data_IF_737832373759
#
_entry.id   IF_737832373759
#
_cell.length_a   1.000
_cell.length_b   1.000
_cell.length_c   1.000
_cell.angle_alpha   90.00
_cell.angle_beta   90.00
_cell.angle_gamma   90.00
#
_symmetry.space_group_name_H-M   'P 1'
#
loop_
_entity.id
_entity.type
_entity.pdbx_description
1 polymer ?
#
# COMPACT_ATOMS: atom_id res chain seq x y z
N UNK A 1 -15.39 -21.29 0.36
CA UNK A 1 -14.79 -19.99 0.23
C UNK A 1 -13.49 -20.38 0.06
N UNK A 2 -12.12 -19.47 -1.02
CA UNK A 2 -11.47 -19.70 -1.48
C UNK A 2 -10.51 -18.61 -0.35
N UNK A 3 -9.61 -18.72 0.53
CA UNK A 3 -8.98 -17.48 1.09
C UNK A 3 -7.26 -17.26 0.45
N UNK A 4 -7.79 -15.99 0.07
CA UNK A 4 -6.35 -15.56 -0.81
C UNK A 4 -5.38 -15.07 -0.02
N UNK A 5 -4.30 -16.14 0.21
CA UNK A 5 -3.31 -15.63 1.36
C UNK A 5 -2.59 -15.00 0.25
N UNK A 6 -2.44 -13.67 0.40
CA UNK A 6 -1.53 -12.90 -0.47
C UNK A 6 -0.27 -13.37 -0.43
N UNK A 7 0.68 -14.11 -0.53
CA UNK A 7 1.85 -14.47 -0.50
C UNK A 7 3.03 -13.22 -0.97
N UNK A 8 3.60 -13.06 0.60
CA UNK A 8 4.76 -11.74 0.19
C UNK A 8 5.75 -12.20 -0.53
N UNK A 9 6.15 -11.59 -1.46
CA UNK A 9 7.31 -12.01 -2.80
C UNK A 9 8.71 -12.22 -2.01
N UNK A 10 9.36 -13.12 -1.81
CA UNK A 10 10.61 -13.29 -1.56
C UNK A 10 11.34 -12.36 -2.33
N UNK A 11 11.79 -11.26 -1.83
CA UNK A 11 12.64 -10.03 -2.22
C UNK A 11 12.78 -8.76 -2.26
N UNK A 12 11.20 -8.42 -1.20
CA UNK A 12 11.23 -7.31 -0.61
C UNK A 12 11.51 -7.16 0.55
N UNK A 13 12.56 -7.26 0.90
CA UNK A 13 13.34 -6.98 2.33
C UNK A 13 13.90 -5.72 2.46
N UNK A 14 13.12 -4.82 2.20
CA UNK A 14 13.78 -3.22 2.70
C UNK A 14 12.38 -2.16 2.16
N UNK A 15 12.24 -1.93 3.58
CA UNK A 15 11.30 -1.51 4.01
C UNK A 15 11.57 0.49 3.67
N UNK A 16 12.75 0.24 2.75
CA UNK A 16 13.55 1.37 2.65
C UNK A 16 13.23 2.38 1.41
N UNK A 17 12.45 3.27 1.29
CA UNK A 17 11.81 4.21 0.50
C UNK A 17 10.92 4.75 -0.35
N UNK A 18 9.90 3.76 -0.30
CA UNK A 18 8.59 4.19 -0.68
C UNK A 18 8.53 6.08 -0.79
N UNK A 19 8.63 6.70 -1.95
CA UNK A 19 9.03 7.72 -1.75
C UNK A 19 7.88 8.90 -1.88
N UNK A 20 7.74 10.13 -1.54
CA UNK A 20 7.20 10.76 -1.02
C UNK A 20 5.40 10.64 -1.75
N UNK A 21 5.94 10.14 -3.04
CA UNK A 21 5.34 10.02 -4.06
C UNK A 21 3.91 8.75 -4.32
N UNK A 22 5.04 7.80 -3.66
CA UNK A 22 3.42 6.08 -3.39
C UNK A 22 3.18 6.42 -2.02
N UNK A 23 3.58 7.45 -0.66
CA UNK A 23 2.84 7.50 0.39
C UNK A 23 1.75 8.51 -0.04
N UNK A 24 2.03 9.21 -0.87
CA UNK A 24 1.00 10.61 -1.18
C UNK A 24 -0.88 9.46 -1.84
N UNK A 25 -0.11 8.61 -3.37
CA UNK A 25 -0.39 8.12 -3.63
C UNK A 25 -1.43 7.12 -3.26
N UNK A 26 -1.17 6.19 -1.84
CA UNK A 26 -1.72 5.53 -1.10
C UNK A 26 -2.35 6.06 0.06
N UNK A 27 -2.26 7.09 0.29
CA UNK A 27 -3.05 8.35 1.06
C UNK A 27 -4.25 8.67 0.44
N UNK A 28 -3.71 8.90 -1.25
CA UNK A 28 -5.00 9.52 -2.01
C UNK A 28 -6.21 8.58 -2.15
N UNK A 29 -5.52 7.29 -2.37
CA UNK A 29 -6.32 6.14 -2.61
C UNK A 29 -7.46 5.81 -1.84
N UNK A 30 -7.47 5.92 -0.39
CA UNK A 30 -7.92 5.18 0.59
C UNK A 30 -8.77 6.42 0.96
N UNK A 31 -8.11 7.57 1.26
CA UNK A 31 -9.05 9.10 2.09
C UNK A 31 -9.55 9.79 1.17
N UNK A 32 -8.80 9.84 -0.27
CA UNK A 32 -9.29 10.67 -1.44
C UNK A 32 -10.74 9.80 -1.98
N UNK A 33 -10.05 8.93 -2.16
CA UNK A 33 -11.26 7.75 -3.17
C UNK A 33 -11.43 6.51 -2.46
N UNK A 34 -11.63 6.33 -0.79
CA UNK A 34 -12.08 5.99 -0.11
C UNK A 34 -11.93 4.30 -0.62
N UNK A 35 -11.35 4.20 -0.97
CA UNK A 35 -10.31 2.22 -1.66
C UNK A 35 -10.65 1.91 -0.66
N UNK A 36 -10.87 0.33 -0.48
CA UNK A 36 -10.03 -0.49 0.87
C UNK A 36 -8.51 -0.52 0.49
N UNK A 37 -7.89 -0.84 1.98
CA UNK A 37 -6.32 -0.60 2.01
C UNK A 37 -5.99 -1.64 0.99
N UNK A 38 -6.31 -2.87 0.70
CA UNK A 38 -6.44 -4.08 0.28
C UNK A 38 -6.06 -3.77 -1.55
N UNK A 39 -6.86 -2.73 -1.89
CA UNK A 39 -7.41 -2.27 -3.03
C UNK A 39 -6.24 -1.64 -3.40
N UNK A 40 -6.15 -1.10 -2.56
CA UNK A 40 -5.13 0.71 -2.93
C UNK A 40 -3.47 0.04 -2.83
N UNK A 41 -3.06 -1.28 -2.58
CA UNK A 41 -1.82 -1.63 -2.28
C UNK A 41 -1.68 -2.64 -3.88
N UNK A 42 -2.88 -3.81 -4.37
CA UNK A 42 -3.13 -3.98 -5.29
C UNK A 42 -2.73 -2.85 -6.55
N UNK A 43 -3.13 -1.82 -6.05
CA UNK A 43 -3.57 -0.89 -7.63
C UNK A 43 -1.71 0.00 -7.45
N UNK A 44 -1.05 -0.07 -6.57
CA UNK A 44 0.21 0.65 -6.18
C UNK A 44 1.27 -0.50 -7.02
N UNK A 45 0.85 -1.40 -6.53
CA UNK A 45 1.29 -2.86 -7.42
C UNK A 45 1.46 -2.39 -9.06
N UNK A 46 0.35 -2.52 -9.02
CA UNK A 46 -0.05 -2.78 -10.43
C UNK A 46 0.41 -1.47 -11.30
N UNK A 47 0.53 0.01 -11.01
CA UNK A 47 1.04 1.26 -11.05
C UNK A 47 2.51 1.08 -11.25
N UNK A 48 3.16 0.97 -10.01
CA UNK A 48 4.64 0.78 -9.42
C UNK A 48 5.41 -0.62 -9.73
N UNK A 49 4.91 -1.55 -9.66
CA UNK A 49 5.34 -2.64 -9.26
C UNK A 49 5.88 -2.96 -7.76
N UNK A 50 5.46 -2.52 -7.01
CA UNK A 50 5.86 -2.32 -5.16
C UNK A 50 4.93 -3.10 -4.70
N UNK A 51 5.39 -4.17 -3.89
CA UNK A 51 4.56 -4.95 -3.17
C UNK A 51 4.57 -3.90 -1.56
N UNK A 52 3.41 -3.07 -1.67
CA UNK A 52 3.18 -2.55 -0.54
C UNK A 52 1.95 -3.35 0.37
N UNK A 53 2.14 -3.46 1.85
CA UNK A 53 1.23 -3.95 2.76
C UNK A 53 0.21 -3.20 3.10
N UNK A 54 -1.20 -3.44 3.26
CA UNK A 54 -2.32 -2.60 3.98
C UNK A 54 -2.39 -2.22 5.15
N UNK A 55 -0.70 -2.67 5.86
CA UNK A 55 -0.32 -2.06 7.34
C UNK A 55 0.26 -0.68 6.74
N UNK A 56 1.23 -0.70 5.63
CA UNK A 56 1.92 0.04 5.55
C UNK A 56 1.09 1.35 5.08
N UNK A 57 0.03 1.23 4.61
CA UNK A 57 -0.62 1.95 3.72
C UNK A 57 -1.81 2.83 4.99
N UNK A 58 -1.77 2.01 5.95
CA UNK A 58 -2.92 1.98 7.19
C UNK A 58 -1.86 3.30 7.91
N UNK A 59 -0.57 2.96 8.54
CA UNK A 59 1.16 3.68 9.09
C UNK A 59 0.87 5.16 8.06
N UNK A 60 0.98 5.27 6.84
CA UNK A 60 1.02 6.43 6.39
C UNK A 60 -0.06 7.18 6.35
N UNK A 61 -1.75 7.21 6.32
CA UNK A 61 -2.74 7.43 6.44
C UNK A 61 -2.24 8.48 7.93
N UNK A 62 -2.12 7.63 9.19
CA UNK A 62 -1.68 7.73 10.58
C UNK A 62 -0.74 9.02 10.37
N UNK A 63 0.10 8.64 9.67
CA UNK A 63 1.42 9.96 9.23
C UNK A 63 0.48 11.26 8.91
N UNK A 64 0.13 11.16 7.77
CA UNK A 64 -0.68 12.17 6.89
C UNK A 64 -1.73 12.97 7.97
N UNK A 65 -2.43 12.39 9.06
CA UNK A 65 -3.22 13.09 9.67
C UNK A 65 -3.04 13.90 10.86
N UNK A 66 -1.50 13.42 11.94
CA UNK A 66 -0.61 14.02 12.83
C UNK A 66 -0.19 15.73 12.12
#
# INVERSE_FOLDING_TARGET
GQVHVSAFPEGVTEVAQYGPNVRALGVHLTQGQMLPFARAAELIHDIYGLSVSPGALLAWVGEARG
#
